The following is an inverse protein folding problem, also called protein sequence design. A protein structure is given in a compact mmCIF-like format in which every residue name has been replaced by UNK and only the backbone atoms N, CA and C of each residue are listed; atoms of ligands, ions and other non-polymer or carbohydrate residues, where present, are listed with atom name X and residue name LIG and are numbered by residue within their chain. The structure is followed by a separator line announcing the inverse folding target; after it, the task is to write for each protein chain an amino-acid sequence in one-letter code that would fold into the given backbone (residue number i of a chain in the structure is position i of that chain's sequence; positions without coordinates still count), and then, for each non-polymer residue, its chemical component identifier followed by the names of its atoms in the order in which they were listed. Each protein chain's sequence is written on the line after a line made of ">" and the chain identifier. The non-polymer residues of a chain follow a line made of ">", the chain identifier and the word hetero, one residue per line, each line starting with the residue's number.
data_IF_615868737152
#
_entry.id   IF_615868737152
#
_cell.length_a   1.000
_cell.length_b   1.000
_cell.length_c   1.000
_cell.angle_alpha   90.00
_cell.angle_beta   90.00
_cell.angle_gamma   90.00
#
_symmetry.space_group_name_H-M   'P 1'
#
loop_
_entity.id
_entity.type
_entity.pdbx_description
1 polymer ?
#
# COMPACT_ATOMS: atom_id res chain seq x y z
N UNK A 1 12.96 -9.20 -20.02
CA UNK A 1 13.32 -8.76 -18.30
C UNK A 1 14.18 -9.61 -17.51
N UNK A 2 15.13 -9.20 -16.35
CA UNK A 2 15.20 -9.80 -15.56
C UNK A 2 14.67 -10.24 -14.23
N UNK A 3 14.51 -11.53 -13.99
CA UNK A 3 14.25 -12.11 -13.40
C UNK A 3 14.71 -11.01 -11.85
N UNK A 4 13.88 -11.03 -10.74
CA UNK A 4 14.46 -10.11 -9.50
C UNK A 4 14.70 -11.30 -8.70
N UNK A 5 14.43 -12.74 -8.40
CA UNK A 5 14.64 -13.39 -7.75
C UNK A 5 13.95 -13.49 -6.36
N UNK A 6 12.97 -12.90 -6.28
CA UNK A 6 11.43 -12.23 -5.04
C UNK A 6 10.39 -12.66 -6.08
N UNK A 7 9.13 -12.26 -5.21
CA UNK A 7 7.99 -11.92 -5.70
C UNK A 7 7.51 -10.47 -6.35
N UNK A 8 6.55 -10.24 -6.94
CA UNK A 8 6.15 -8.97 -6.98
C UNK A 8 5.97 -8.28 -6.19
N UNK A 9 6.41 -6.94 -5.75
CA UNK A 9 5.36 -5.77 -4.81
C UNK A 9 3.63 -6.32 -5.50
N UNK A 10 2.98 -6.30 -4.27
CA UNK A 10 1.48 -6.49 -4.44
C UNK A 10 0.77 -4.96 -4.49
N UNK A 11 1.94 -3.94 -4.61
CA UNK A 11 1.71 -2.53 -5.33
C UNK A 11 3.12 -2.25 -5.24
N UNK A 12 3.32 -1.61 -6.73
CA UNK A 12 4.37 -1.47 -7.34
C UNK A 12 4.62 0.31 -7.40
N UNK A 13 5.91 0.74 -7.29
CA UNK A 13 6.41 2.62 -7.35
C UNK A 13 5.59 3.07 -5.97
N UNK A 14 5.59 4.53 -6.50
CA UNK A 14 5.05 5.46 -5.24
C UNK A 14 4.73 4.71 -3.94
N UNK A 15 5.69 4.25 -2.89
CA UNK A 15 5.81 3.62 -2.05
C UNK A 15 5.30 4.36 -0.37
N UNK A 16 4.90 6.04 -0.73
CA UNK A 16 4.57 6.92 0.20
C UNK A 16 2.74 6.82 0.11
N UNK A 17 1.83 6.27 -1.55
CA UNK A 17 0.86 6.76 -1.11
C UNK A 17 0.06 5.50 -1.02
N UNK A 18 -1.08 5.01 -0.23
CA UNK A 18 -1.76 3.90 0.29
C UNK A 18 -1.13 3.25 -1.07
N UNK A 19 -1.42 1.54 -1.16
CA UNK A 19 -1.17 0.58 -1.96
C UNK A 19 -2.57 0.46 -3.40
N UNK A 20 -3.62 1.15 -2.59
CA UNK A 20 -4.93 1.02 -3.29
C UNK A 20 -4.75 2.22 -4.56
N UNK A 21 -3.86 3.30 -4.13
CA UNK A 21 -3.40 4.41 -4.91
C UNK A 21 -2.79 3.73 -6.30
N UNK A 22 -1.83 3.26 -5.91
CA UNK A 22 -0.51 2.60 -6.69
C UNK A 22 -0.77 1.42 -7.88
N UNK A 23 0.50 1.41 -8.40
CA UNK A 23 0.17 0.31 -9.41
C UNK A 23 0.26 -1.04 -8.91
N UNK A 24 -0.82 -1.68 -9.38
CA UNK A 24 -0.45 -3.04 -9.53
C UNK A 24 0.57 -4.11 -9.37
N UNK A 25 0.71 -4.90 -8.69
CA UNK A 25 1.97 -6.33 -9.53
C UNK A 25 1.43 -6.66 -10.74
N UNK A 26 -0.18 -6.90 -10.92
CA UNK A 26 -0.39 -6.93 -12.77
C UNK A 26 -0.13 -6.08 -13.15
N UNK A 27 0.16 -4.86 -13.34
CA UNK A 27 0.98 -3.55 -13.96
C UNK A 27 2.23 -3.74 -14.17
N UNK A 28 3.06 -4.38 -13.42
CA UNK A 28 4.41 -4.35 -12.73
C UNK A 28 4.91 -5.90 -13.80
N UNK A 29 3.91 -6.31 -14.38
CA UNK A 29 3.92 -7.61 -15.24
C UNK A 29 3.73 -7.67 -16.34
N UNK A 30 3.22 -6.81 -16.99
CA UNK A 30 3.01 -6.67 -17.98
C UNK A 30 3.82 -6.79 -19.50
N UNK A 31 5.32 -6.75 -19.15
CA UNK A 31 6.18 -6.93 -20.18
C UNK A 31 6.16 -8.29 -20.11
N UNK A 32 6.17 -9.24 -19.15
CA UNK A 32 5.84 -10.74 -19.38
C UNK A 32 4.86 -11.40 -20.00
N UNK A 33 3.37 -10.32 -20.19
CA UNK A 33 2.50 -10.43 -20.91
C UNK A 33 2.48 -10.15 -22.56
N UNK A 34 3.68 -10.12 -22.57
CA UNK A 34 4.31 -9.22 -24.20
C UNK A 34 3.59 -7.22 -24.31
N UNK A 35 2.93 -7.26 -22.76
CA UNK A 35 2.81 -5.61 -23.18
C UNK A 35 3.94 -4.43 -22.91
N UNK A 36 5.32 -4.82 -23.39
CA UNK A 36 6.31 -3.85 -22.70
C UNK A 36 6.17 -2.33 -23.53
N UNK A 37 5.44 -2.10 -24.07
CA UNK A 37 5.04 -1.11 -25.08
C UNK A 37 3.74 -0.50 -24.26
N UNK A 38 2.97 -0.70 -23.43
CA UNK A 38 2.05 -0.28 -21.70
C UNK A 38 2.68 -0.26 -20.62
N UNK A 39 3.82 -1.52 -20.41
CA UNK A 39 4.70 -0.53 -19.27
C UNK A 39 5.05 0.38 -19.40
N UNK A 40 5.53 0.81 -20.63
CA UNK A 40 6.41 2.31 -20.96
C UNK A 40 5.89 3.56 -21.03
N UNK A 41 5.04 3.41 -21.32
CA UNK A 41 3.63 4.28 -21.14
C UNK A 41 3.41 4.68 -19.52
N UNK A 42 3.50 3.73 -18.69
CA UNK A 42 3.13 3.81 -16.89
C UNK A 42 4.10 4.76 -16.42
N UNK A 43 3.27 5.34 -15.50
CA UNK A 43 4.27 6.31 -14.54
C UNK A 43 4.09 5.97 -13.42
N UNK A 44 5.01 4.67 -12.52
CA UNK A 44 4.95 4.50 -10.97
C UNK A 44 5.37 5.16 -10.47
N UNK A 45 5.23 6.61 -10.89
CA UNK A 45 5.49 7.25 -9.63
C UNK A 45 3.72 8.25 -9.03
N UNK A 46 2.89 7.88 -10.23
CA UNK A 46 1.80 8.39 -9.64
C UNK A 46 0.86 7.36 -9.65
N UNK A 47 -0.10 7.63 -9.18
CA UNK A 47 -1.69 7.01 -9.31
C UNK A 47 -1.92 6.02 -9.96
N UNK A 48 -2.48 4.59 -10.61
CA UNK A 48 -2.39 4.02 -11.20
C UNK A 48 -4.05 4.73 -12.26
N UNK A 49 -4.66 5.76 -11.27
CA UNK A 49 -5.25 6.51 -12.56
C UNK A 49 -5.62 7.86 -12.47
N UNK A 50 -4.29 8.65 -12.42
CA UNK A 50 -4.04 9.72 -12.82
C UNK A 50 -3.87 9.48 -14.46
N UNK A 51 -4.51 11.07 -15.03
CA UNK A 51 -4.37 11.41 -16.42
C UNK A 51 -3.51 10.54 -17.28
N UNK A 52 -2.53 10.43 -17.10
CA UNK A 52 -1.09 9.74 -17.74
C UNK A 52 -1.37 8.41 -18.05
N UNK A 53 -1.75 8.09 -16.93
CA UNK A 53 -2.11 6.23 -16.48
C UNK A 53 -3.01 5.80 -16.74
N UNK A 54 -4.27 6.83 -17.01
CA UNK A 54 -5.69 6.35 -17.45
C UNK A 54 -5.19 5.63 -19.37
N UNK A 55 -4.26 6.48 -19.71
CA UNK A 55 -4.19 6.28 -21.30
C UNK A 55 -4.28 4.55 -21.05
N UNK A 56 -3.35 3.73 -20.47
CA UNK A 56 -3.24 2.39 -20.36
C UNK A 56 -3.85 1.66 -19.20
N UNK A 57 -4.57 2.21 -17.98
CA UNK A 57 -5.31 1.47 -17.27
C UNK A 57 -6.79 1.41 -17.27
N UNK A 58 -6.97 2.27 -18.37
CA UNK A 58 -8.99 1.66 -18.96
C UNK A 58 -8.59 0.83 -20.43
N UNK A 59 -7.52 0.31 -21.04
CA UNK A 59 -7.37 -1.13 -21.65
C UNK A 59 -7.46 -2.45 -20.69
N UNK A 60 -8.27 -2.79 -21.77
CA UNK A 60 -8.50 -4.69 -21.28
C UNK A 60 -7.86 -5.26 -21.10
N UNK A 61 -7.02 -5.80 -20.30
CA UNK A 61 -6.24 -7.06 -20.22
C UNK A 61 -6.27 -8.74 -20.32
N UNK A 62 -6.92 -9.04 -21.09
CA UNK A 62 -7.75 -10.48 -21.36
C UNK A 62 -7.03 -11.48 -20.39
N UNK A 63 -5.44 -11.68 -20.25
CA UNK A 63 -5.51 -12.64 -19.43
C UNK A 63 -5.78 -12.33 -18.07
N UNK A 64 -6.12 -11.36 -17.29
CA UNK A 64 -6.56 -11.11 -15.81
C UNK A 64 -8.21 -11.06 -16.13
N UNK A 65 -8.61 -11.75 -16.99
CA UNK A 65 -10.12 -12.27 -17.53
C UNK A 65 -10.22 -14.26 -17.14
N UNK A 66 -11.17 -14.08 -16.00
CA UNK A 66 -11.73 -15.19 -16.09
C UNK A 66 -12.82 -15.25 -17.06
N UNK A 67 -12.18 -16.49 -18.34
CA UNK A 67 -13.29 -17.08 -19.18
C UNK A 67 -14.68 -17.29 -18.64
N UNK A 68 -15.03 -17.54 -18.04
CA UNK A 68 -16.03 -17.97 -16.87
C UNK A 68 -17.15 -17.24 -16.99
N UNK A 69 -16.53 -16.23 -16.21
CA UNK A 69 -16.89 -14.63 -15.98
C UNK A 69 -17.47 -13.53 -17.32
N UNK A 70 -15.87 -13.97 -18.24
CA UNK A 70 -16.40 -12.88 -19.02
C UNK A 70 -15.34 -10.97 -18.60
N UNK A 71 -15.37 -10.07 -19.90
CA UNK A 71 -14.55 -9.04 -19.42
C UNK A 71 -15.99 -8.12 -19.41
N UNK A 72 -15.32 -7.51 -17.42
CA UNK A 72 -16.27 -6.76 -17.11
C UNK A 72 -15.62 -4.90 -16.94
N UNK A 73 -16.46 -4.16 -16.32
CA UNK A 73 -15.73 -3.10 -15.90
C UNK A 73 -16.24 -2.56 -14.46
N UNK A 74 -15.70 -1.74 -13.90
CA UNK A 74 -16.19 -1.33 -12.98
C UNK A 74 -16.99 0.05 -13.18
N UNK A 75 -17.77 0.84 -12.17
CA UNK A 75 -18.60 2.25 -12.40
C UNK A 75 -18.01 3.10 -13.41
N UNK A 76 -17.10 3.63 -13.11
CA UNK A 76 -15.95 4.71 -13.74
C UNK A 76 -15.60 3.76 -14.99
N UNK A 77 -15.47 3.00 -15.72
CA UNK A 77 -15.20 2.44 -16.79
C UNK A 77 -13.55 1.83 -16.38
N UNK A 78 -13.02 1.19 -15.79
CA UNK A 78 -11.92 0.27 -15.77
C UNK A 78 -11.71 -1.13 -15.37
N UNK A 79 -11.45 -1.56 -16.68
CA UNK A 79 -11.27 -2.87 -16.57
C UNK A 79 -11.07 -3.77 -15.41
N UNK A 80 -12.23 -4.74 -14.33
CA UNK A 80 -11.57 -5.57 -13.67
C UNK A 80 -10.58 -6.66 -13.95
N UNK A 81 -9.62 -6.94 -12.78
CA UNK A 81 -9.37 -8.50 -12.62
C UNK A 81 -9.98 -9.57 -11.82
N UNK A 82 -10.33 -10.82 -12.28
CA UNK A 82 -11.01 -12.08 -11.77
C UNK A 82 -9.19 -12.76 -10.96
N UNK A 83 -8.12 -12.22 -10.53
CA UNK A 83 -7.09 -13.02 -9.98
C UNK A 83 -6.38 -11.84 -9.59
N UNK A 84 -6.02 -12.25 -8.22
CA UNK A 84 -5.81 -11.76 -7.16
C UNK A 84 -3.98 -12.43 -6.41
N UNK A 85 -3.32 -11.70 -5.86
CA UNK A 85 -2.57 -12.19 -5.00
C UNK A 85 -2.60 -12.08 -3.64
N UNK A 86 -2.17 -13.95 -2.99
CA UNK A 86 -2.87 -13.95 -1.88
C UNK A 86 -1.87 -13.33 -0.58
N UNK A 87 -2.10 -12.56 -0.28
CA UNK A 87 -2.18 -11.69 1.37
C UNK A 87 -1.05 -12.43 2.39
N UNK A 88 -1.94 -13.70 2.72
CA UNK A 88 -2.42 -14.43 4.04
C UNK A 88 -3.12 -14.08 4.69
N UNK A 89 -3.41 -14.29 6.28
CA UNK A 89 -4.42 -13.95 6.92
C UNK A 89 -4.74 -12.74 7.89
N UNK A 90 -5.74 -11.98 7.35
CA UNK A 90 -6.21 -10.90 8.14
C UNK A 90 -6.63 -9.72 7.17
N UNK A 91 -7.72 -8.76 7.65
CA UNK A 91 -7.44 -7.71 6.82
C UNK A 91 -6.64 -6.79 6.40
N UNK A 92 -5.17 -6.67 7.69
CA UNK A 92 -3.93 -6.43 7.68
C UNK A 92 -3.31 -7.05 6.44
N UNK A 93 -3.95 -8.18 6.43
CA UNK A 93 -2.27 -9.01 5.84
C UNK A 93 -1.60 -9.05 4.83
N UNK A 94 -1.79 -7.75 3.84
CA UNK A 94 -0.74 -7.10 2.86
C UNK A 94 0.02 -6.09 3.21
N UNK A 95 -0.39 -5.80 4.79
CA UNK A 95 0.54 -4.72 5.18
C UNK A 95 1.51 -5.80 6.19
N UNK A 96 1.52 -7.36 6.14
CA UNK A 96 2.59 -7.46 7.10
C UNK A 96 3.63 -7.71 6.02
N UNK A 97 5.09 -7.75 7.26
CA UNK A 97 6.32 -8.06 6.72
C UNK A 97 6.35 -9.78 7.23
N UNK A 98 7.49 -9.85 6.27
CA UNK A 98 7.80 -11.91 5.75
C UNK A 98 7.73 -12.09 6.64
N UNK A 99 8.52 -11.88 8.13
CA UNK A 99 8.21 -12.47 9.48
C UNK A 99 7.31 -12.81 10.46
N UNK A 100 6.23 -12.07 9.74
CA UNK A 100 4.88 -12.43 10.65
C UNK A 100 4.04 -14.31 9.86
N UNK A 101 3.95 -14.99 11.13
CA UNK A 101 3.19 -15.82 10.77
C UNK A 101 2.14 -16.21 9.83
N UNK A 102 1.26 -14.90 10.18
CA UNK A 102 -0.13 -14.39 9.00
C UNK A 102 0.15 -14.23 7.64
N UNK A 103 1.75 -14.09 7.13
CA UNK A 103 2.06 -13.44 5.96
C UNK A 103 2.27 -14.37 5.03
N UNK A 104 1.47 -13.93 3.27
CA UNK A 104 1.41 -14.53 2.13
C UNK A 104 2.21 -14.12 1.74
N UNK A 105 2.24 -14.73 0.34
CA UNK A 105 3.04 -14.44 -0.79
C UNK A 105 3.13 -13.02 -1.55
N UNK A 106 1.78 -12.47 -1.36
CA UNK A 106 1.93 -10.57 -1.67
C UNK A 106 1.74 -9.73 -0.60
N UNK A 107 3.05 -9.56 -0.50
CA UNK A 107 2.83 -8.10 0.06
C UNK A 107 2.71 -6.68 -0.35
N UNK A 108 2.76 -5.78 0.52
CA UNK A 108 2.76 -4.46 0.34
C UNK A 108 4.35 -3.62 0.41
N UNK A 109 4.39 -4.26 1.37
CA UNK A 109 5.96 -3.88 2.27
C UNK A 109 6.48 -5.28 2.01
N UNK A 110 6.50 -6.50 2.20
CA UNK A 110 7.00 -7.49 1.59
C UNK A 110 7.19 -7.99 0.30
N UNK A 111 8.78 -8.50 0.19
CA UNK A 111 8.64 -9.87 -1.14
C UNK A 111 9.40 -10.41 -0.96
N UNK A 112 8.75 -11.97 -0.25
CA UNK A 112 9.44 -12.90 -0.02
C UNK A 112 10.27 -13.42 -1.23
N UNK A 113 11.76 -13.65 -0.85
CA UNK A 113 12.45 -14.43 -2.05
C UNK A 113 11.82 -16.20 -1.77
N UNK A 114 11.76 -16.97 -2.62
CA UNK A 114 11.67 -18.62 -2.89
C UNK A 114 12.67 -19.38 -1.51
N UNK A 115 13.28 -18.72 -1.19
CA UNK A 115 14.08 -19.06 0.44
C UNK A 115 13.44 -18.60 1.43
N UNK A 116 12.68 -18.25 1.47
CA UNK A 116 11.12 -17.02 2.48
C UNK A 116 10.26 -17.94 2.74
N UNK A 117 10.25 -18.84 1.99
CA UNK A 117 8.92 -20.14 2.13
C UNK A 117 9.53 -21.42 2.72
N UNK A 118 9.33 -21.47 4.23
CA UNK A 118 10.06 -22.73 4.43
C UNK A 118 9.12 -23.84 4.00
N UNK A 119 7.43 -23.84 3.99
CA UNK A 119 6.78 -24.50 3.54
C UNK A 119 6.91 -25.21 2.52
N UNK A 120 8.00 -24.53 1.56
CA UNK A 120 7.86 -24.88 0.11
C UNK A 120 6.93 -24.42 -0.89
N UNK A 121 7.50 -23.92 -1.96
CA UNK A 121 6.62 -23.17 -2.70
C UNK A 121 5.11 -23.77 -3.36
N UNK A 122 5.37 -25.15 -3.60
CA UNK A 122 4.55 -26.24 -3.65
C UNK A 122 3.24 -26.29 -3.03
N UNK A 123 3.41 -25.72 -1.48
CA UNK A 123 2.77 -26.11 -0.61
C UNK A 123 1.76 -24.32 0.29
N UNK A 124 2.08 -23.41 -0.73
CA UNK A 124 1.62 -22.01 -0.47
C UNK A 124 1.07 -21.74 -1.83
N UNK A 125 -0.04 -21.07 -1.65
CA UNK A 125 -0.57 -20.53 -2.51
C UNK A 125 -0.44 -19.27 -2.93
N UNK A 126 -0.02 -18.76 -4.12
CA UNK A 126 0.37 -17.16 -4.28
C UNK A 126 -0.85 -16.55 -4.87
N UNK A 127 -1.46 -17.50 -5.77
CA UNK A 127 -2.40 -16.22 -6.43
C UNK A 127 -3.77 -17.00 -6.19
N UNK A 128 -5.46 -16.23 -6.38
CA UNK A 128 -6.11 -16.89 -6.25
C UNK A 128 -7.27 -16.32 -6.92
N UNK A 129 -8.28 -17.33 -7.96
CA UNK A 129 -9.49 -16.46 -8.68
C UNK A 129 -10.52 -16.11 -7.76
N UNK A 130 -11.17 -14.66 -7.83
CA UNK A 130 -11.86 -13.80 -7.62
C UNK A 130 -13.65 -14.07 -8.44
N UNK A 131 -14.78 -13.78 -7.56
CA UNK A 131 -16.14 -13.69 -8.15
C UNK A 131 -16.41 -12.56 -7.62
N UNK A 132 -15.93 -12.40 -6.37
CA UNK A 132 -17.08 -11.16 -6.17
C UNK A 132 -15.90 -9.66 -5.43
N UNK A 133 -16.35 -8.62 -5.06
CA UNK A 133 -15.92 -7.66 -5.01
C UNK A 133 -15.09 -6.98 -5.74
N UNK A 134 -14.99 -7.14 -7.12
CA UNK A 134 -13.97 -7.10 -8.60
C UNK A 134 -13.40 -5.88 -8.19
N UNK A 135 -12.30 -5.71 -8.82
CA UNK A 135 -11.70 -4.29 -8.85
C UNK A 135 -10.64 -4.09 -9.84
N UNK A 136 -10.23 -3.12 -10.27
CA UNK A 136 -9.44 -2.63 -11.44
C UNK A 136 -8.13 -3.62 -11.22
N UNK A 137 -7.69 -4.01 -12.50
CA UNK A 137 -6.55 -4.95 -12.74
C UNK A 137 -4.82 -3.87 -12.74
N UNK A 138 -5.16 -2.85 -13.03
CA UNK A 138 -4.28 -1.73 -12.93
C UNK A 138 -4.12 -0.98 -10.78
N UNK A 139 -5.36 -1.32 -10.44
CA UNK A 139 -5.19 -0.55 -8.62
C UNK A 139 -4.48 -2.18 -8.11
N UNK A 140 -3.16 -1.24 -7.18
CA UNK A 140 -3.20 -2.22 -6.01
C UNK A 140 -4.34 -2.10 -5.01
N UNK A 141 -3.30 -2.68 -3.50
CA UNK A 141 -4.89 -2.81 -2.62
C UNK A 141 -5.41 -3.99 -2.50
N UNK A 142 -6.83 -3.73 -1.97
CA UNK A 142 -7.76 -5.14 -1.99
C UNK A 142 -8.37 -4.96 -3.74
N UNK A 143 -7.80 -4.72 -4.22
CA UNK A 143 -8.57 -4.87 -5.75
C UNK A 143 -7.69 -5.90 -6.19
N UNK A 144 -6.26 -5.83 -6.00
CA UNK A 144 -5.47 -6.83 -6.86
C UNK A 144 -4.96 -7.88 -5.60
N UNK A 145 -4.75 -7.39 -4.37
CA UNK A 145 -4.25 -8.73 -3.38
C UNK A 145 -5.07 -8.75 -2.09
N UNK A 146 -5.13 -9.45 -1.16
CA UNK A 146 -5.92 -9.60 -0.74
C UNK A 146 -5.69 -10.84 0.59
N UNK A 147 -6.32 -10.80 1.97
CA UNK A 147 -5.70 -11.74 2.73
C UNK A 147 -6.78 -12.72 2.65
N UNK A 148 -7.11 -13.49 3.38
CA UNK A 148 -8.25 -14.44 3.72
C UNK A 148 -8.63 -14.19 5.44
N UNK A 149 -9.62 -13.75 5.31
CA UNK A 149 -11.20 -12.70 6.26
C UNK A 149 -12.07 -13.33 7.01
N UNK A 150 -12.68 -13.78 6.71
CA UNK A 150 -14.02 -14.11 7.15
C UNK A 150 -14.11 -15.92 6.18
N UNK A 151 -14.50 -16.91 6.91
CA UNK A 151 -14.84 -18.27 7.13
C UNK A 151 -16.28 -18.34 6.23
N UNK A 152 -16.89 -19.10 5.17
CA UNK A 152 -15.88 -19.76 4.60
C UNK A 152 -15.39 -18.78 3.42
N UNK A 153 -13.97 -19.11 3.25
CA UNK A 153 -13.29 -18.47 2.47
C UNK A 153 -13.59 -18.78 0.89
N UNK A 154 -13.34 -20.20 0.36
CA UNK A 154 -14.04 -20.32 -0.95
C UNK A 154 -15.39 -20.00 -1.28
N UNK A 155 -15.53 -19.56 -2.29
CA UNK A 155 -17.29 -19.59 -2.66
C UNK A 155 -17.84 -18.39 -1.10
N UNK A 156 -17.33 -17.81 -0.70
CA UNK A 156 -17.97 -16.83 0.22
C UNK A 156 -17.68 -15.96 0.51
N UNK A 157 -17.94 -14.73 1.82
CA UNK A 157 -18.31 -13.27 1.69
C UNK A 157 -17.05 -12.39 0.95
N UNK A 158 -15.68 -13.22 1.43
CA UNK A 158 -14.16 -12.33 1.03
C UNK A 158 -14.19 -12.30 -0.80
N UNK A 159 -15.03 -13.37 -1.11
CA UNK A 159 -15.32 -12.91 -3.13
C UNK A 159 -14.29 -14.03 -3.64
N UNK A 160 -13.43 -14.97 -2.99
CA UNK A 160 -12.74 -15.71 -3.69
C UNK A 160 -13.32 -16.71 -4.18
N UNK A 161 -12.88 -17.46 -5.59
CA UNK A 161 -14.09 -17.96 -6.35
C UNK A 161 -13.39 -18.37 -7.55
N UNK A 162 -13.12 -19.14 -8.49
CA UNK A 162 -12.73 -19.51 -10.09
C UNK A 162 -14.07 -19.64 -10.47
N UNK A 163 -15.63 -19.92 -10.48
CA UNK A 163 -16.88 -20.11 -10.91
C UNK A 163 -17.16 -21.51 -10.98
N UNK A 164 -16.45 -22.25 -9.84
CA UNK A 164 -16.75 -23.96 -9.69
C UNK A 164 -17.52 -23.81 -8.68
N UNK A 165 -18.79 -24.31 -8.47
CA UNK A 165 -19.61 -24.42 -7.21
C UNK A 165 -18.82 -25.43 -6.20
N UNK A 166 -18.53 -26.20 -6.74
CA UNK A 166 -17.76 -27.04 -5.20
C UNK A 166 -16.49 -26.82 -4.82
N UNK A 167 -15.88 -25.73 -5.31
CA UNK A 167 -14.61 -25.30 -5.24
C UNK A 167 -13.55 -23.77 -5.39
N UNK A 168 -12.22 -24.26 -6.11
CA UNK A 168 -11.61 -23.19 -6.58
C UNK A 168 -10.22 -23.61 -7.25
N UNK A 169 -10.12 -23.18 -8.29
CA UNK A 169 -8.29 -22.63 -8.43
C UNK A 169 -7.41 -21.94 -8.06
N UNK A 170 -6.22 -22.38 -7.81
CA UNK A 170 -5.54 -22.03 -6.80
C UNK A 170 -4.01 -21.84 -7.58
N UNK A 171 -3.57 -20.61 -8.07
CA UNK A 171 -1.61 -20.70 -8.16
C UNK A 171 -0.84 -21.04 -7.17
N UNK A 172 -0.22 -22.01 -6.92
CA UNK A 172 0.78 -22.19 -5.91
C UNK A 172 2.00 -21.14 -6.24
N UNK A 173 2.97 -21.18 -5.24
CA UNK A 173 4.18 -20.45 -5.33
C UNK A 173 4.97 -20.79 -6.44
N UNK A 174 5.04 -22.41 -7.01
CA UNK A 174 5.77 -23.17 -7.68
C UNK A 174 5.23 -22.94 -8.98
N UNK A 175 4.28 -22.56 -9.50
CA UNK A 175 3.78 -22.19 -10.61
C UNK A 175 2.70 -22.91 -11.01
N UNK A 176 2.91 -23.89 -10.27
CA UNK A 176 1.66 -25.16 -10.47
C UNK A 176 0.15 -24.42 -9.92
N UNK A 177 -0.56 -24.92 -10.87
CA UNK A 177 -2.04 -24.97 -10.46
C UNK A 177 -3.06 -26.00 -10.17
N UNK A 178 -3.40 -25.79 -8.26
CA UNK A 178 -4.47 -26.79 -8.18
C UNK A 178 -6.05 -26.17 -7.70
N UNK A 179 -6.84 -27.34 -7.90
CA UNK A 179 -8.07 -27.37 -7.44
C UNK A 179 -7.93 -27.29 -5.90
N UNK A 180 -8.74 -26.76 -5.33
CA UNK A 180 -9.00 -26.60 -3.77
C UNK A 180 -11.05 -26.95 -3.44
N UNK A 181 -11.32 -28.19 -2.86
CA UNK A 181 -12.29 -28.02 -2.21
C UNK A 181 -13.11 -26.85 -1.73
N UNK A 182 -14.59 -26.46 -1.78
CA UNK A 182 -15.02 -25.70 -1.13
C UNK A 182 -15.51 -26.17 0.40
N UNK A 183 -15.01 -27.31 0.72
CA UNK A 183 -14.78 -28.22 1.86
C UNK A 183 -13.71 -28.90 2.37
N UNK A 184 -12.80 -28.15 2.00
CA UNK A 184 -11.54 -28.04 2.94
C UNK A 184 -11.76 -27.70 4.17
N UNK A 185 -10.41 -28.56 5.07
CA UNK A 185 -10.58 -27.75 6.25
C UNK A 185 -10.04 -26.25 6.56
N UNK A 186 -10.88 -25.24 6.83
CA UNK A 186 -10.47 -23.84 7.08
C UNK A 186 -8.92 -23.86 7.66
N UNK A 187 -8.05 -24.39 8.36
CA UNK A 187 -7.06 -24.24 9.25
C UNK A 187 -5.80 -24.87 8.27
N UNK A 188 -6.51 -25.63 7.14
CA UNK A 188 -5.23 -26.54 5.87
C UNK A 188 -5.52 -24.95 4.92
N UNK A 189 -6.08 -24.73 4.62
CA UNK A 189 -6.43 -23.22 3.72
C UNK A 189 -5.84 -22.31 3.98
N UNK A 190 -6.05 -22.36 5.73
CA UNK A 190 -4.60 -21.09 6.52
C UNK A 190 -3.68 -20.81 6.35
N UNK A 191 -3.51 -22.53 6.23
CA UNK A 191 -1.71 -22.59 6.15
C UNK A 191 -1.34 -22.96 4.84
N UNK A 192 -2.49 -23.10 3.80
CA UNK A 192 -1.37 -23.04 2.12
C UNK A 192 -2.03 -21.35 2.25
N UNK A 193 -2.47 -20.35 2.81
CA UNK A 193 -2.42 -19.33 2.60
C UNK A 193 -1.12 -18.25 2.90
N UNK A 194 -0.27 -18.93 4.19
CA UNK A 194 0.47 -18.15 4.62
C UNK A 194 2.08 -18.75 3.54
N UNK A 195 3.25 -18.55 4.46
CA UNK A 195 4.51 -18.59 3.67
C UNK A 195 5.13 -19.09 4.77
N UNK A 196 4.63 -18.99 6.04
CA UNK A 196 5.29 -20.31 7.29
C UNK A 196 4.74 -21.47 7.59
N UNK A 197 3.46 -21.67 7.60
CA UNK A 197 2.23 -22.98 7.39
C UNK A 197 2.30 -23.31 9.09
N UNK A 198 2.95 -22.88 9.93
CA UNK A 198 2.55 -23.08 11.07
C UNK A 198 0.83 -22.57 11.60
N UNK A 199 0.18 -23.50 12.38
CA UNK A 199 -0.93 -22.99 12.29
C UNK A 199 -1.40 -21.62 13.66
N UNK A 200 -1.76 -20.56 12.46
CA UNK A 200 -2.45 -19.64 13.64
C UNK A 200 -2.87 -19.48 14.37
N UNK A 201 -2.17 -18.97 15.78
CA UNK A 201 -3.33 -18.95 16.82
C UNK A 201 -4.91 -18.95 16.67
N UNK A 202 -5.58 -19.32 16.67
CA UNK A 202 -7.02 -19.19 16.17
C UNK A 202 -7.43 -17.86 17.18
N UNK A 203 -7.73 -16.70 16.33
CA UNK A 203 -8.73 -15.78 17.45
C UNK A 203 -9.79 -15.87 17.28
N UNK A 204 -10.17 -16.88 17.68
CA UNK A 204 -11.69 -17.59 17.80
C UNK A 204 -12.41 -16.22 18.45
N UNK A 205 -13.89 -15.28 18.12
CA UNK A 205 -14.62 -14.90 18.87
C UNK A 205 -14.79 -15.28 20.44
N UNK A 206 -14.22 -14.98 21.38
CA UNK A 206 -14.70 -15.89 22.99
C UNK A 206 -16.03 -16.53 22.71
N UNK A 207 -16.24 -17.68 22.89
CA UNK A 207 -17.35 -18.08 23.48
C UNK A 207 -16.09 -19.91 24.56
N UNK A 208 -17.12 -19.69 25.71
CA UNK A 208 -16.17 -20.41 26.78
C UNK A 208 -17.24 -21.74 26.94
N UNK A 209 -16.12 -23.00 26.94
CA UNK A 209 -16.32 -24.12 28.13
C UNK A 209 -15.82 -25.62 27.53
N UNK A 210 -14.77 -25.92 28.81
CA UNK A 210 -13.91 -27.00 28.02
C UNK A 210 -14.07 -28.31 28.39
N UNK A 211 -13.31 -29.14 27.90
CA UNK A 211 -12.87 -30.47 28.56
C UNK A 211 -12.59 -32.07 27.82
N UNK A 212 -11.57 -31.86 27.71
CA UNK A 212 -11.15 -33.73 27.00
C UNK A 212 -11.13 -34.08 25.87
N UNK A 213 -10.27 -34.89 25.22
CA UNK A 213 -9.01 -35.85 25.87
C UNK A 213 -9.29 -37.11 25.08
N UNK A 214 -8.09 -37.97 24.52
CA UNK A 214 -6.70 -37.87 24.61
C UNK A 214 -6.19 -38.90 23.62
N UNK A 215 -5.11 -38.51 22.90
CA UNK A 215 -4.59 -39.60 21.57
C UNK A 215 -3.45 -40.49 21.70
N UNK A 216 -2.64 -41.35 20.81
CA UNK A 216 -2.29 -41.43 19.80
C UNK A 216 -1.93 -42.55 18.60
N UNK A 217 -1.78 -42.64 17.58
CA UNK A 217 -0.99 -43.74 16.95
C UNK A 217 -0.44 -43.56 15.95
N UNK A 218 0.73 -43.64 15.87
CA UNK A 218 1.35 -43.64 14.25
C UNK A 218 2.31 -45.51 14.64
N UNK A 219 3.09 -45.30 13.88
CA UNK A 219 3.51 -45.10 12.31
C UNK A 219 3.81 -45.97 11.44
N UNK A 220 3.92 -46.43 10.23
CA UNK A 220 4.59 -47.35 9.37
C UNK A 220 5.84 -46.73 8.45
N UNK A 221 6.50 -47.32 8.27
CA UNK A 221 7.78 -46.68 7.40
C UNK A 221 7.80 -47.09 6.11
N UNK A 222 9.02 -46.35 5.32
CA UNK A 222 9.95 -46.72 4.08
C UNK A 222 9.12 -46.97 2.64
N UNK A 223 10.02 -46.40 1.43
CA UNK A 223 10.92 -46.32 1.40
C UNK A 223 11.92 -45.58 0.58
N UNK A 224 13.05 -45.63 0.26
CA UNK A 224 14.11 -44.64 -0.36
C UNK A 224 14.54 -45.40 -1.41
N UNK A 225 14.59 -44.40 -2.60
CA UNK A 225 15.27 -44.56 -4.24
C UNK A 225 15.74 -43.30 -4.38
N UNK A 226 16.93 -43.13 -4.35
CA UNK A 226 17.83 -42.46 -5.58
C UNK A 226 19.18 -43.82 -5.66
N UNK A 227 19.77 -43.78 -7.08
CA UNK A 227 20.79 -42.50 -7.81
C UNK A 227 19.81 -41.98 -8.92
N UNK A 228 20.43 -41.32 -9.87
CA UNK A 228 22.57 -40.86 -10.10
C UNK A 228 22.21 -40.06 -10.76
N UNK A 229 23.63 -38.97 -10.32
CA UNK A 229 23.77 -37.67 -11.02
C UNK A 229 24.72 -38.11 -12.55
N UNK A 230 25.21 -36.64 -13.57
CA UNK A 230 25.74 -37.47 -14.54
C UNK A 230 26.21 -35.62 -14.64
N UNK A 231 27.37 -35.10 -14.28
CA UNK A 231 27.78 -33.61 -14.38
C UNK A 231 28.38 -33.53 -15.52
N UNK A 232 27.87 -32.13 -16.41
CA UNK A 232 28.66 -31.65 -17.37
C UNK A 232 28.97 -30.49 -17.34
N UNK A 233 30.49 -29.92 -16.88
CA UNK A 233 30.74 -28.52 -16.93
C UNK A 233 30.99 -28.19 -18.02
N UNK A 234 30.87 -26.76 -18.46
CA UNK A 234 31.30 -25.88 -19.42
C UNK A 234 31.37 -24.44 -19.12
N UNK A 235 32.32 -23.29 -19.52
CA UNK A 235 33.02 -22.84 -18.79
C UNK A 235 32.46 -21.42 -19.89
N UNK A 236 32.60 -19.80 -19.32
CA UNK A 236 32.69 -18.43 -19.70
C UNK A 236 31.09 -17.95 -19.84
N UNK A 237 31.21 -16.79 -19.46
CA UNK A 237 31.82 -15.68 -19.16
C UNK A 237 31.34 -14.74 -18.46
N UNK A 238 32.19 -13.83 -17.39
CA UNK A 238 31.22 -12.84 -16.93
C UNK A 238 30.52 -11.68 -17.38
N UNK A 239 29.05 -11.65 -16.98
CA UNK A 239 28.29 -10.00 -17.45
C UNK A 239 27.61 -9.58 -16.29
N UNK A 240 27.99 -9.05 -15.46
CA UNK A 240 27.70 -8.57 -14.62
C UNK A 240 26.26 -7.51 -15.49
N UNK A 241 25.38 -7.84 -14.94
CA UNK A 241 24.12 -7.19 -15.33
C UNK A 241 23.42 -6.34 -13.90
N UNK A 242 22.77 -5.05 -13.86
CA UNK A 242 22.67 -4.38 -12.48
C UNK A 242 21.13 -5.20 -11.71
N UNK A 243 21.97 -5.86 -10.64
CA UNK A 243 20.40 -5.74 -10.06
C UNK A 243 19.25 -4.86 -9.46
N UNK A 244 17.74 -5.84 -9.58
CA UNK A 244 16.80 -4.66 -9.43
C UNK A 244 17.01 -4.22 -7.85
N UNK A 245 16.67 -3.00 -7.41
CA UNK A 245 16.97 -2.44 -6.01
C UNK A 245 15.80 -2.70 -5.22
N UNK A 246 16.30 -3.46 -3.83
CA UNK A 246 16.00 -3.46 -2.93
C UNK A 246 15.76 -2.30 -2.23
N UNK A 247 15.18 -2.12 -1.08
CA UNK A 247 15.17 -0.74 -0.57
C UNK A 247 16.77 -0.84 0.33
N UNK A 248 17.71 -0.08 -0.42
CA UNK A 248 18.65 0.44 -0.75
C UNK A 248 19.80 0.04 0.77
N UNK A 249 20.15 -1.42 1.23
CA UNK A 249 20.59 -1.54 1.86
C UNK A 249 21.49 -1.23 2.58
N UNK A 250 22.23 -0.37 1.88
CA UNK A 250 23.73 0.99 2.03
C UNK A 250 22.43 2.01 2.50
N UNK A 251 21.42 2.47 2.18
CA UNK A 251 20.68 3.67 2.31
C UNK A 251 20.33 3.21 4.01
N UNK A 252 19.97 2.10 4.33
CA UNK A 252 19.10 2.03 5.57
C UNK A 252 20.70 1.65 6.59
N UNK A 253 21.52 1.21 5.96
CA UNK A 253 22.42 1.06 6.81
C UNK A 253 23.27 2.28 7.02
N UNK A 254 23.07 3.30 6.26
CA UNK A 254 24.14 4.88 6.68
C UNK A 254 22.74 5.52 7.62
N UNK A 255 21.73 5.15 8.30
CA UNK A 255 20.87 5.03 9.00
C UNK A 255 21.60 5.02 10.84
N UNK A 256 22.57 4.20 10.62
CA UNK A 256 23.28 3.59 11.38
C UNK A 256 24.81 3.79 11.60
N UNK A 257 24.97 4.54 10.84
CA UNK A 257 26.33 5.51 10.51
C UNK A 257 26.61 6.58 12.04
N UNK A 258 27.74 6.13 12.98
CA UNK A 258 27.38 6.76 13.98
C UNK A 258 28.45 8.06 13.93
N UNK A 259 27.16 8.86 15.04
CA UNK A 259 28.44 10.33 14.80
C UNK A 259 28.09 10.48 16.60
N UNK A 260 29.94 10.65 16.87
CA UNK A 260 30.26 11.16 17.98
C UNK A 260 29.37 11.82 19.17
N UNK A 261 29.01 13.30 18.72
CA UNK A 261 28.59 14.28 19.26
C UNK A 261 28.52 15.15 18.53
N UNK A 262 26.89 15.28 18.57
CA UNK A 262 26.07 17.07 17.52
C UNK A 262 25.18 17.25 18.90
N UNK A 263 25.73 18.30 18.61
CA UNK A 263 24.84 19.88 19.62
C UNK A 263 24.30 20.82 18.17
N UNK A 264 23.22 20.81 17.82
CA UNK A 264 22.55 21.47 16.77
C UNK A 264 21.23 22.37 17.71
N UNK A 265 21.33 23.70 16.94
CA UNK A 265 19.80 24.01 17.29
C UNK A 265 19.33 25.23 15.92
N UNK A 266 18.68 24.46 15.12
CA UNK A 266 18.19 24.35 14.09
C UNK A 266 16.63 24.28 13.35
N UNK A 267 16.42 24.33 12.17
CA UNK A 267 14.91 23.99 11.77
C UNK A 267 14.76 22.91 11.38
N UNK A 268 13.75 21.84 11.68
CA UNK A 268 13.08 20.62 11.30
C UNK A 268 13.85 20.85 9.46
N UNK A 269 13.79 21.37 8.52
CA UNK A 269 13.65 21.28 7.16
C UNK A 269 15.84 21.58 7.45
N UNK A 270 16.59 22.12 8.06
CA UNK A 270 17.78 21.69 8.31
C UNK A 270 18.57 20.95 8.84
N UNK A 271 17.73 20.30 9.70
CA UNK A 271 18.18 18.80 9.91
C UNK A 271 18.07 17.96 9.29
N UNK A 272 16.94 18.13 8.54
CA UNK A 272 16.79 16.63 7.18
C UNK A 272 17.81 17.34 6.22
N UNK A 273 17.85 18.42 5.43
CA UNK A 273 19.38 18.80 4.99
C UNK A 273 20.85 18.63 5.17
N UNK A 274 20.98 18.29 6.78
CA UNK A 274 22.03 18.20 7.33
C UNK A 274 22.37 16.97 7.35
N UNK A 275 21.24 15.75 7.86
CA UNK A 275 21.42 14.36 7.58
C UNK A 275 21.23 13.94 6.83
N UNK A 276 20.25 13.92 5.71
CA UNK A 276 20.02 13.60 3.81
C UNK A 276 22.08 14.03 3.20
N UNK A 277 22.37 15.12 3.47
CA UNK A 277 23.74 15.56 3.15
C UNK A 277 25.24 14.52 3.73
N UNK A 278 24.94 14.40 5.16
CA UNK A 278 25.86 13.36 5.72
C UNK A 278 25.67 12.02 5.72
N UNK A 279 24.29 11.52 5.49
CA UNK A 279 24.09 10.05 5.72
C UNK A 279 23.99 9.76 3.62
N UNK A 280 23.73 10.89 2.92
CA UNK A 280 23.69 10.68 1.50
C UNK A 280 22.25 9.72 1.02
N UNK A 281 21.25 10.03 2.38
CA UNK A 281 19.93 9.07 1.91
C UNK A 281 19.48 10.42 1.85
N UNK A 282 18.47 10.86 0.53
CA UNK A 282 17.54 11.94 0.67
C UNK A 282 16.34 11.92 0.99
N UNK A 283 16.28 12.93 2.08
CA UNK A 283 14.84 13.05 3.30
C UNK A 283 14.12 14.10 3.05
N UNK A 284 13.00 13.89 3.29
CA UNK A 284 11.99 14.65 2.70
C UNK A 284 10.72 14.81 3.81
N UNK A 285 9.80 15.64 3.34
CA UNK A 285 8.62 15.88 4.57
C UNK A 285 7.28 15.94 3.35
N UNK A 286 6.77 14.73 4.09
CA UNK A 286 5.01 14.89 4.28
C UNK A 286 4.52 16.08 4.01
N UNK A 287 4.40 17.16 3.09
CA UNK A 287 3.22 18.61 3.58
C UNK A 287 2.50 18.53 4.25
N UNK A 288 1.52 16.86 3.87
CA UNK A 288 -0.06 16.97 4.29
C UNK A 288 0.18 16.84 5.50
N UNK A 289 1.06 15.47 6.34
CA UNK A 289 0.98 15.03 7.40
C UNK A 289 2.00 16.38 8.43
N UNK A 290 2.55 16.90 8.03
CA UNK A 290 3.05 18.37 8.73
C UNK A 290 2.21 19.40 8.87
N UNK A 291 1.10 19.10 8.16
CA UNK A 291 0.01 20.39 8.41
C UNK A 291 -0.63 19.60 9.46
N UNK A 292 -1.13 18.24 9.04
CA UNK A 292 -1.84 17.51 10.53
C UNK A 292 -1.29 17.69 11.93
N UNK A 293 0.05 17.87 11.70
CA UNK A 293 0.77 17.35 13.37
C UNK A 293 0.46 19.20 13.52
N UNK A 294 0.33 20.13 12.88
CA UNK A 294 0.24 21.26 13.12
C UNK A 294 1.91 21.89 13.07
N UNK A 295 3.07 21.24 12.42
CA UNK A 295 4.44 21.33 12.30
C UNK A 295 4.85 22.07 11.23
N UNK A 296 5.51 23.64 11.32
CA UNK A 296 5.82 23.64 9.91
C UNK A 296 7.24 23.47 9.59
N UNK A 297 7.84 23.55 8.20
CA UNK A 297 9.25 22.91 8.09
C UNK A 297 10.56 23.78 9.19
N UNK A 298 9.71 25.21 9.74
CA UNK A 298 10.60 26.01 9.74
C UNK A 298 10.85 25.42 11.39
N UNK A 299 10.28 24.45 12.02
CA UNK A 299 9.85 24.36 13.41
C UNK A 299 11.18 24.20 13.97
N UNK A 300 11.77 24.38 15.75
CA UNK A 300 12.97 24.14 15.90
C UNK A 300 12.93 22.92 16.68
N UNK A 301 14.06 22.64 16.12
CA UNK A 301 14.68 21.20 16.72
C UNK A 301 16.12 21.96 17.11
N UNK A 302 16.00 21.22 18.37
CA UNK A 302 17.31 21.21 19.63
C UNK A 302 17.87 20.05 20.19
N UNK A 303 19.25 19.65 19.40
CA UNK A 303 19.65 18.21 19.75
C UNK A 303 20.64 18.41 20.59
N UNK A 304 21.39 17.42 21.36
CA UNK A 304 22.76 17.53 22.05
C UNK A 304 22.88 15.48 22.10
N UNK A 305 23.56 14.92 21.40
CA UNK A 305 23.65 13.85 21.55
C UNK A 305 25.08 13.43 21.21
N UNK A 306 25.44 12.42 21.98
CA UNK A 306 27.08 11.55 21.30
C UNK A 306 26.72 10.14 21.38
N UNK A 307 28.13 9.43 20.69
CA UNK A 307 28.04 8.29 20.10
C UNK A 307 26.58 8.10 19.46
N UNK A 308 25.92 9.07 19.01
CA UNK A 308 24.55 8.27 18.47
C UNK A 308 24.23 8.07 17.20
N UNK A 309 23.55 7.07 16.18
CA UNK A 309 23.29 7.02 14.95
C UNK A 309 22.79 7.71 14.56
N UNK A 310 22.73 7.94 12.55
CA UNK A 310 21.69 8.95 12.37
C UNK A 310 20.78 8.99 12.27
N UNK A 311 19.64 7.66 12.52
CA UNK A 311 18.77 6.69 12.95
C UNK A 311 18.12 7.79 14.34
N UNK A 312 19.38 7.10 14.68
CA UNK A 312 18.58 7.57 16.62
C UNK A 312 18.46 9.38 16.54
N UNK A 313 19.55 10.02 15.95
CA UNK A 313 19.61 11.49 16.06
C UNK A 313 18.30 12.11 14.95
N UNK A 314 17.54 11.59 14.13
CA UNK A 314 16.34 11.51 13.28
C UNK A 314 15.30 11.57 14.33
N UNK A 315 15.33 10.33 14.97
CA UNK A 315 13.81 9.92 16.16
C UNK A 315 13.99 11.19 16.92
N UNK A 316 15.07 11.54 17.96
CA UNK A 316 15.25 12.18 18.66
C UNK A 316 15.20 13.66 18.05
N UNK A 317 14.91 13.84 17.25
CA UNK A 317 14.49 15.29 16.36
C UNK A 317 13.57 15.73 15.50
N UNK A 318 12.48 14.32 15.86
CA UNK A 318 11.49 13.89 15.32
C UNK A 318 10.28 14.00 16.40
N UNK A 319 10.92 13.45 17.49
CA UNK A 319 10.26 13.10 18.75
C UNK A 319 9.57 14.44 19.42
N UNK A 320 9.87 15.56 19.32
CA UNK A 320 8.70 16.87 19.85
C UNK A 320 7.52 17.01 19.15
N UNK A 321 7.56 16.74 18.00
CA UNK A 321 6.52 16.54 17.23
C UNK A 321 5.69 15.38 16.97
N UNK A 322 6.13 14.08 16.90
CA UNK A 322 5.11 13.27 17.21
C UNK A 322 5.12 12.75 15.49
N UNK A 323 5.82 13.05 15.19
CA UNK A 323 6.62 12.42 13.70
C UNK A 323 7.96 11.63 13.83
N UNK A 324 7.61 10.64 12.53
CA UNK A 324 8.30 8.71 12.05
C UNK A 324 8.78 9.35 11.04
N UNK A 325 9.67 8.57 10.63
CA UNK A 325 10.10 8.46 8.95
C UNK A 325 9.70 7.00 8.46
N UNK A 326 9.56 6.66 7.65
CA UNK A 326 9.66 5.52 6.43
C UNK A 326 10.96 5.74 5.35
N UNK A 327 11.37 4.20 5.10
CA UNK A 327 11.98 3.88 3.99
C UNK A 327 11.29 3.92 2.63
N UNK A 328 11.13 5.48 1.70
CA UNK A 328 10.47 4.74 0.37
C UNK A 328 11.33 4.66 -0.62
N UNK A 329 12.01 3.45 -1.15
CA UNK A 329 13.43 3.17 -2.20
C UNK A 329 14.24 3.35 -1.57
N UNK A 330 15.20 4.85 -2.10
CA UNK A 330 15.84 5.27 -1.78
C UNK A 330 15.90 6.44 -0.74
N UNK A 331 14.88 6.93 -0.22
CA UNK A 331 14.66 8.06 0.81
C UNK A 331 13.74 7.86 1.38
N UNK A 332 14.18 8.64 3.04
CA UNK A 332 13.42 8.86 3.67
C UNK A 332 12.71 9.77 3.71
N UNK A 333 11.12 9.40 4.19
CA UNK A 333 10.28 10.38 4.43
C UNK A 333 9.25 10.54 6.26
N UNK A 334 9.82 11.88 6.45
CA UNK A 334 9.25 12.43 7.54
C UNK A 334 7.52 12.47 7.01
N UNK A 335 6.84 11.45 7.88
CA UNK A 335 5.11 12.10 8.15
C UNK A 335 4.75 11.86 9.93
N UNK A 336 3.00 11.98 10.28
CA UNK A 336 3.24 12.32 11.67
C UNK A 336 3.14 11.00 11.79
N UNK A 337 3.39 10.14 13.02
CA UNK A 337 3.62 8.77 13.69
C UNK A 337 2.27 8.13 13.41
N UNK A 338 1.13 9.28 13.43
CA UNK A 338 -0.55 8.16 13.58
C UNK A 338 -0.43 7.47 12.27
N UNK A 339 -0.29 8.31 11.49
CA UNK A 339 -0.32 7.43 9.99
C UNK A 339 0.30 6.17 9.54
N UNK A 340 1.59 6.08 10.07
CA UNK A 340 1.88 4.63 10.39
C UNK A 340 1.49 3.31 10.45
N UNK A 341 0.06 3.55 11.91
CA UNK A 341 -0.76 2.44 12.59
C UNK A 341 -1.78 2.29 11.86
N UNK A 342 -2.37 3.32 11.27
CA UNK A 342 -3.83 3.40 10.95
C UNK A 342 -4.63 2.25 10.43
N UNK A 343 -5.11 2.50 11.32
CA UNK A 343 -6.55 1.29 11.19
C UNK A 343 -7.62 1.65 10.43
N UNK A 344 -8.51 0.69 9.87
CA UNK A 344 -9.73 1.63 9.34
C UNK A 344 -11.01 1.37 10.29
N UNK A 345 -11.21 2.36 10.60
CA UNK A 345 -12.35 3.03 12.01
C UNK A 345 -13.77 3.70 11.14
N UNK A 346 -14.90 3.52 11.65
CA UNK A 346 -16.42 3.50 11.60
C UNK A 346 -16.64 4.84 12.54
N UNK A 347 -16.65 6.45 11.64
CA UNK A 347 -16.73 7.91 12.16
C UNK A 347 -18.18 7.90 11.35
N UNK A 348 -19.33 8.72 12.49
CA UNK A 348 -19.85 9.11 12.44
C UNK A 348 -19.89 10.15 12.07
N UNK A 349 -20.54 11.24 10.83
CA UNK A 349 -20.64 12.43 10.42
C UNK A 349 -22.22 13.13 10.60
N UNK A 350 -22.81 13.62 11.74
CA UNK A 350 -23.79 14.15 11.24
C UNK A 350 -23.78 15.49 9.93
N UNK A 351 -24.84 15.15 9.37
CA UNK A 351 -25.16 15.93 7.66
C UNK A 351 -26.39 16.75 7.38
N UNK A 352 -27.27 16.22 8.95
CA UNK A 352 -28.69 16.67 8.54
C UNK A 352 -28.95 18.52 8.77
N UNK A 353 -27.92 19.17 8.41
CA UNK A 353 -27.85 20.53 8.13
C UNK A 353 -27.35 20.82 6.72
N UNK A 354 -26.64 19.96 6.22
CA UNK A 354 -26.12 19.56 5.11
C UNK A 354 -26.86 18.99 3.41
N UNK A 355 -28.21 18.05 4.06
CA UNK A 355 -29.12 17.80 3.34
C UNK A 355 -30.78 18.56 3.96
N UNK A 356 -31.24 18.53 2.41
CA UNK A 356 -33.20 18.61 2.77
C UNK A 356 -33.32 17.07 3.47
N UNK A 357 -34.58 16.86 3.82
CA UNK A 357 -34.65 15.73 5.12
C UNK A 357 -35.21 14.12 3.82
N UNK A 358 -34.74 14.40 2.87
CA UNK A 358 -35.14 13.18 1.97
C UNK A 358 -33.87 12.16 1.91
N UNK A 359 -33.78 10.65 1.74
CA UNK A 359 -32.80 9.82 1.75
C UNK A 359 -31.98 10.39 0.34
N UNK A 360 -32.96 10.91 -0.78
CA UNK A 360 -31.67 11.03 -1.68
C UNK A 360 -30.93 12.02 -1.75
N UNK A 361 -31.25 13.08 -0.99
CA UNK A 361 -30.04 14.35 -0.69
C UNK A 361 -29.08 13.46 0.11
N UNK A 362 -29.12 12.70 0.93
CA UNK A 362 -28.55 11.84 1.71
C UNK A 362 -27.29 10.78 1.01
N UNK A 363 -27.57 10.39 -0.15
CA UNK A 363 -27.48 9.80 -1.05
C UNK A 363 -25.92 10.87 -1.79
N UNK A 364 -26.57 11.40 -1.93
CA UNK A 364 -26.12 12.70 -3.21
C UNK A 364 -24.58 12.79 -2.55
N UNK A 365 -25.01 13.88 -1.33
CA UNK A 365 -23.76 14.46 -0.73
C UNK A 365 -22.75 12.59 0.14
N UNK A 366 -23.07 11.42 -0.07
CA UNK A 366 -22.36 10.57 0.25
C UNK A 366 -21.57 10.24 -1.04
N UNK A 367 -22.25 10.12 -2.41
CA UNK A 367 -21.36 10.46 -3.74
C UNK A 367 -20.58 11.78 -3.78
N UNK A 368 -21.04 12.64 -3.10
CA UNK A 368 -19.87 13.83 -3.55
C UNK A 368 -18.82 13.70 -2.40
N UNK A 369 -18.87 13.36 -1.43
CA UNK A 369 -17.60 12.63 -0.78
C UNK A 369 -16.90 11.91 -0.61
N UNK A 370 -17.28 10.52 -1.74
CA UNK A 370 -16.50 9.77 -2.37
C UNK A 370 -15.75 10.47 -3.77
N UNK A 371 -16.44 11.51 -4.05
CA UNK A 371 -15.91 12.00 -5.56
C UNK A 371 -14.90 13.20 -5.11
N UNK A 372 -15.05 13.48 -4.65
CA UNK A 372 -13.69 14.54 -3.95
C UNK A 372 -12.97 14.54 -2.70
N UNK A 373 -13.01 13.79 -1.83
CA UNK A 373 -12.45 13.21 -0.45
C UNK A 373 -11.54 11.84 -1.43
N UNK A 374 -10.15 11.61 -1.38
CA UNK A 374 -9.53 10.62 -1.87
C UNK A 374 -10.34 9.49 -2.82
N UNK A 375 -10.65 10.19 -4.35
CA UNK A 375 -11.42 8.92 -4.35
C UNK A 375 -11.24 7.81 -4.77
N UNK A 376 -9.69 7.53 -4.91
CA UNK A 376 -9.92 5.90 -4.99
C UNK A 376 -9.87 4.97 -3.29
N UNK A 377 -10.01 5.85 -2.78
CA UNK A 377 -9.96 5.24 -1.29
C UNK A 377 -11.55 4.59 -0.85
N UNK A 378 -12.38 4.75 -1.71
CA UNK A 378 -13.46 4.25 -1.69
C UNK A 378 -14.21 3.20 -2.34
N UNK A 379 -14.60 2.11 -1.54
CA UNK A 379 -15.11 0.55 -2.63
C UNK A 379 -16.20 0.78 -3.51
N UNK A 380 -17.00 2.10 -4.59
CA UNK A 380 -16.92 2.50 -5.46
C UNK A 380 -15.89 2.64 -6.26
N UNK A 381 -14.74 2.72 -5.96
CA UNK A 381 -13.36 2.68 -6.98
C UNK A 381 -12.58 1.73 -6.74
N UNK A 382 -12.42 0.59 -6.32
CA UNK A 382 -11.93 -0.09 -5.47
C UNK A 382 -10.72 -0.09 -4.24
N UNK A 383 -11.59 1.25 -3.36
CA UNK A 383 -11.01 1.46 -2.03
C UNK A 383 -11.22 0.29 -1.21
N UNK A 384 -10.80 0.24 0.31
CA UNK A 384 -11.32 -0.31 1.59
C UNK A 384 -12.86 -0.12 2.02
N UNK A 385 -12.85 1.22 2.32
CA UNK A 385 -13.66 2.07 2.73
C UNK A 385 -14.75 2.33 2.46
N UNK A 386 -15.97 2.21 3.27
CA UNK A 386 -17.58 2.42 2.51
C UNK A 386 -17.71 3.96 3.32
N UNK A 387 -19.25 4.34 2.61
CA UNK A 387 -19.95 5.23 3.50
C UNK A 387 -21.40 5.15 2.63
N UNK A 388 -22.00 5.42 4.19
CA UNK A 388 -23.47 4.53 4.75
C UNK A 388 -24.02 5.94 4.95
N UNK A 389 -25.25 6.28 3.84
CA UNK A 389 -25.96 7.36 4.43
C UNK A 389 -27.28 7.20 5.25
N UNK A 390 -27.38 7.54 6.32
CA UNK A 390 -29.17 7.09 7.24
C UNK A 390 -29.28 8.33 7.74
N UNK A 391 -30.37 9.08 7.94
CA UNK A 391 -31.09 9.31 8.73
C UNK A 391 -30.63 10.95 9.37
N UNK A 392 -30.12 11.54 8.25
CA UNK A 392 -29.09 13.09 8.73
C UNK A 392 -27.89 12.37 8.99
N UNK A 393 -26.70 11.31 9.12
CA UNK A 393 -25.93 10.66 9.18
C UNK A 393 -25.11 10.10 7.83
N UNK A 394 -23.87 10.22 7.92
CA UNK A 394 -22.49 9.64 7.28
C UNK A 394 -22.18 8.69 8.36
N UNK A 395 -22.03 7.06 7.77
CA UNK A 395 -21.41 6.62 8.83
C UNK A 395 -19.90 6.40 7.48
N UNK A 396 -18.56 6.07 7.68
CA UNK A 396 -17.77 6.66 7.28
C UNK A 396 -16.77 5.50 7.41
N UNK A 397 -16.49 4.49 7.08
CA UNK A 397 -15.33 3.33 7.50
C UNK A 397 -14.23 3.01 6.53
N UNK A 398 -13.52 3.97 7.25
CA UNK A 398 -11.85 4.41 6.69
C UNK A 398 -10.99 5.02 7.38
N UNK A 399 -9.88 4.69 6.71
CA UNK A 399 -8.26 4.77 7.35
C UNK A 399 -8.94 6.74 7.87
N UNK A 400 -8.08 6.68 9.37
CA UNK A 400 -8.42 7.65 9.75
C UNK A 400 -7.97 9.56 9.69
N UNK A 401 -7.01 9.13 8.79
CA UNK A 401 -6.24 10.10 8.02
C UNK A 401 -7.44 10.77 6.57
N UNK A 402 -8.09 9.98 6.37
CA UNK A 402 -9.05 10.02 5.23
C UNK A 402 -10.88 10.80 5.68
N UNK A 403 -10.82 9.47 6.59
CA UNK A 403 -12.46 10.36 7.59
C UNK A 403 -11.87 12.02 8.23
N UNK A 404 -10.95 11.97 8.09
CA UNK A 404 -10.68 13.41 9.01
C UNK A 404 -10.50 14.47 7.38
N UNK A 405 -10.24 13.79 6.50
CA UNK A 405 -10.57 14.63 4.99
C UNK A 405 -11.94 14.70 4.83
N UNK A 406 -13.01 13.43 5.51
CA UNK A 406 -14.57 13.69 5.17
C UNK A 406 -15.27 15.09 5.69
N UNK A 407 -14.40 14.76 7.36
CA UNK A 407 -14.85 16.05 8.03
C UNK A 407 -14.64 17.57 7.69
N UNK A 408 -13.04 17.61 7.30
CA UNK A 408 -12.70 18.97 6.31
C UNK A 408 -12.92 19.45 4.97
N UNK A 409 -14.20 18.25 4.25
CA UNK A 409 -14.79 18.82 3.23
C UNK A 409 -16.00 19.03 3.60
N UNK A 410 -16.86 18.21 4.70
CA UNK A 410 -18.18 18.67 5.12
C UNK A 410 -17.91 19.99 5.52
N UNK A 411 -17.27 19.92 6.67
CA UNK A 411 -16.97 21.56 7.00
C UNK A 411 -16.83 22.74 6.38
N UNK A 412 -16.06 22.65 4.65
CA UNK A 412 -15.98 23.61 4.12
C UNK A 412 -17.00 23.69 3.19
N UNK A 413 -18.42 22.38 3.17
CA UNK A 413 -19.13 22.68 2.69
C UNK A 413 -20.47 23.64 3.35
N UNK A 414 -20.49 23.30 4.98
CA UNK A 414 -20.59 23.94 5.50
C UNK A 414 -20.70 26.03 5.37
N UNK A 415 -19.37 26.13 5.37
CA UNK A 415 -18.79 27.32 5.11
C UNK A 415 -19.14 27.80 3.97
N UNK A 416 -19.08 27.25 3.03
CA UNK A 416 -19.56 27.38 1.33
C UNK A 416 -21.17 27.83 1.38
N UNK A 417 -21.83 27.29 2.11
CA UNK A 417 -23.36 27.58 2.74
C UNK A 417 -23.85 28.44 3.93
N UNK A 418 -22.77 29.28 4.38
CA UNK A 418 -23.10 29.82 5.64
C UNK A 418 -23.77 29.02 6.83
N UNK A 419 -23.24 28.02 6.73
CA UNK A 419 -23.88 27.04 7.92
C UNK A 419 -23.05 27.16 9.23
N UNK A 420 -23.18 26.80 10.14
CA UNK A 420 -22.31 26.87 11.80
C UNK A 420 -21.29 25.37 11.19
N UNK A 421 -19.98 25.55 11.50
CA UNK A 421 -19.16 24.63 11.14
C UNK A 421 -18.86 23.61 12.61
N UNK A 422 -19.52 22.70 13.10
CA UNK A 422 -19.13 22.02 14.09
C UNK A 422 -17.37 21.47 14.58
N UNK A 423 -16.71 22.21 14.98
CA UNK A 423 -15.48 22.62 15.40
C UNK A 423 -15.39 21.12 16.18
N UNK A 424 -14.76 20.05 15.24
CA UNK A 424 -13.21 19.38 16.09
C UNK A 424 -12.48 19.67 15.99
N UNK A 425 -11.52 19.62 17.01
CA UNK A 425 -10.27 20.02 17.30
C UNK A 425 -9.63 19.93 15.35
N UNK A 426 -8.75 21.08 14.75
CA UNK A 426 -7.95 21.26 13.83
C UNK A 426 -8.26 22.23 13.17
N UNK A 427 -6.92 22.92 12.17
CA UNK A 427 -7.10 23.60 11.28
C UNK A 427 -7.77 24.51 11.33
N UNK A 428 -8.79 25.63 11.08
CA UNK A 428 -8.95 26.47 10.28
C UNK A 428 -9.30 26.09 8.58
N UNK A 429 -10.84 25.70 8.64
CA UNK A 429 -10.82 25.05 7.23
C UNK A 429 -10.96 27.03 6.57
N UNK A 430 -10.26 27.05 5.47
CA UNK A 430 -10.98 27.65 4.61
C UNK A 430 -11.20 27.35 3.53
N UNK A 431 -11.98 28.20 2.43
CA UNK A 431 -12.25 28.11 1.14
C UNK A 431 -11.16 28.42 0.57
N UNK A 432 -10.24 29.41 0.80
CA UNK A 432 -9.25 29.81 -0.20
C UNK A 432 -8.71 28.57 -0.95
N UNK A 433 -8.74 28.12 -1.94
CA UNK A 433 -7.64 27.04 -2.82
C UNK A 433 -6.20 27.18 -2.40
N UNK A 434 -5.53 26.09 -2.33
CA UNK A 434 -4.57 25.97 -2.40
C UNK A 434 -3.61 26.89 -3.54
N UNK A 435 -4.08 27.11 -4.67
CA UNK A 435 -3.25 28.09 -5.62
C UNK A 435 -3.79 29.46 -4.95
N UNK A 436 -5.03 29.95 -4.83
CA UNK A 436 -5.20 31.02 -4.26
C UNK A 436 -4.27 31.92 -2.77
N UNK A 437 -3.60 30.98 -1.95
CA UNK A 437 -2.95 30.77 -0.80
C UNK A 437 -1.90 30.56 -1.40
N UNK A 438 -1.55 29.89 -2.57
CA UNK A 438 0.40 30.05 -3.21
C UNK A 438 0.17 31.31 -3.75
N UNK A 439 -0.64 31.67 -4.47
CA UNK A 439 -0.64 33.06 -5.84
C UNK A 439 0.67 34.12 -5.25
N UNK A 440 0.47 34.69 -4.13
CA UNK A 440 1.59 35.76 -3.90
C UNK A 440 3.09 35.01 -3.67
N UNK A 441 2.91 33.80 -3.23
CA UNK A 441 4.24 33.32 -3.19
C UNK A 441 5.15 32.75 -4.80
N UNK A 442 4.10 32.22 -5.56
CA UNK A 442 3.99 31.64 -6.96
C UNK A 442 4.08 33.34 -7.32
N UNK A 443 3.58 34.39 -7.76
CA UNK A 443 4.08 35.40 -8.03
C UNK A 443 5.72 36.27 -7.82
N UNK A 444 6.47 35.45 -7.01
CA UNK A 444 7.24 36.36 -6.60
C UNK A 444 8.48 35.71 -7.74
N UNK A 445 9.60 36.36 -8.19
CA UNK A 445 10.29 36.22 -8.91
C UNK A 445 11.32 35.23 -8.18
N UNK A 446 11.49 33.88 -8.87
CA UNK A 446 12.89 32.87 -8.04
C UNK A 446 14.13 33.62 -9.13
N UNK A 447 14.76 34.24 -7.89
CA UNK A 447 16.03 34.40 -8.96
C UNK A 447 17.46 33.27 -8.24
N UNK A 448 17.99 32.30 -9.71
CA UNK A 448 18.98 31.97 -8.88
C UNK A 448 19.90 32.11 -9.87
N UNK A 449 20.66 31.93 -8.64
CA UNK A 449 22.39 32.77 -8.30
C UNK A 449 22.82 31.82 -8.97
N UNK A 450 24.19 31.68 -10.03
CA UNK A 450 24.92 30.92 -10.64
C UNK A 450 26.34 31.53 -10.52
N UNK A 451 27.20 30.88 -9.20
CA UNK A 451 28.40 30.93 -8.80
C UNK A 451 29.77 30.84 -10.24
N UNK A 452 29.18 30.17 -11.46
CA UNK A 452 30.58 29.81 -12.30
C UNK A 452 29.57 30.33 -13.39
N UNK A 453 30.14 30.58 -14.77
CA UNK A 453 29.75 30.62 -15.78
C UNK A 453 28.89 29.72 -16.32
N UNK A 454 27.61 29.65 -16.49
CA UNK A 454 26.86 28.56 -16.97
C UNK A 454 25.66 28.72 -18.16
N UNK A 455 25.91 28.33 -19.33
CA UNK A 455 25.15 28.05 -20.40
C UNK A 455 24.09 27.94 -20.03
N UNK A 456 23.40 29.34 -20.72
CA UNK A 456 22.17 29.39 -20.49
C UNK A 456 21.07 28.13 -21.19
N UNK A 457 20.96 27.72 -21.82
CA UNK A 457 20.60 26.17 -22.16
C UNK A 457 20.77 25.40 -20.71
N UNK A 458 21.31 25.13 -20.15
CA UNK A 458 21.85 24.41 -18.45
C UNK A 458 20.99 25.50 -17.66
N UNK A 459 20.81 26.39 -17.49
CA UNK A 459 20.01 27.34 -16.32
C UNK A 459 18.50 26.82 -16.44
N UNK A 460 18.01 26.99 -18.21
CA UNK A 460 16.53 26.93 -18.11
C UNK A 460 16.35 25.30 -18.25
N UNK A 461 17.04 24.11 -18.71
CA UNK A 461 16.74 22.51 -18.50
C UNK A 461 16.68 22.75 -16.87
N UNK A 462 17.25 23.37 -15.87
CA UNK A 462 16.68 23.05 -14.52
C UNK A 462 15.29 24.02 -14.04
N UNK A 463 14.78 24.32 -14.60
CA UNK A 463 13.28 24.84 -14.71
C UNK A 463 12.44 23.97 -15.10
N UNK A 464 12.74 22.86 -15.79
CA UNK A 464 11.51 21.86 -16.54
C UNK A 464 11.95 20.56 -15.70
N UNK A 465 12.79 20.09 -15.31
CA UNK A 465 13.06 19.20 -14.37
C UNK A 465 12.39 19.11 -12.84
#
# INVERSE_FOLDING_TARGET
>A
VKAERAWPAGAAGATLLPPETRLSWQAALLPYYGHLDWHGELNFARAWNDPLNQRVTRRPLEVMVNPAFGPSKTTAGFPVTHYVGVAGLGADAGQLEASDARAGVFGFRSRPTPAEIPDGASSTIALAGVSGQLGPWAAGGAATVRGLTQRPYINGPDGFGSGQPDGMLVGMADGSVRFLSKDIGPAVLERLATIHGGDPEPQVATASTPGGGLPPREPAQARTLTPRAKTAEKRTAKRTRPVPQEPDKRAAARLNDTIPEIELKTTLTELLNFLSQLSTVPMTLDAESLAQAGVGPAAKVSLKLSNATVGEILDEGLRPYDLKYVMVGKQLIVMDARRLNETVETVRFKVGDLVASSKQDESDLAKLVERFVVPTAWQTSGGPGSIEAAAGELAVKQMASVSQQVGDFLDKLRLARQLPVARRQGRPTSLATRWSMAREKLSGNVTVNFSEPTPLAKIVARFYD
#
